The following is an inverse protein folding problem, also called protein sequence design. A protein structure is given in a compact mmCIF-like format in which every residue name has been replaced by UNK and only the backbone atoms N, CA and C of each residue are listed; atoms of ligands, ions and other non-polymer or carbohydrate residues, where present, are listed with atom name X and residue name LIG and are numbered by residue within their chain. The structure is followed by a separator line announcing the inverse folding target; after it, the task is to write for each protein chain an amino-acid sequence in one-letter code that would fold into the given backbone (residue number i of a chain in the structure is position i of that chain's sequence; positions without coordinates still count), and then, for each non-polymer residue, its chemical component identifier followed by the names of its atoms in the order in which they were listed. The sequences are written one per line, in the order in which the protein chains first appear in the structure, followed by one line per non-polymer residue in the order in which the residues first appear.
data_IF_943896510260
#
_entry.id   IF_943896510260
#
_cell.length_a   1.000
_cell.length_b   1.000
_cell.length_c   1.000
_cell.angle_alpha   90.00
_cell.angle_beta   90.00
_cell.angle_gamma   90.00
#
_symmetry.space_group_name_H-M   'P 1'
#
loop_
_entity.id
_entity.type
_entity.pdbx_description
1 polymer ?
#
# COMPACT_ATOMS: atom_id res chain seq x y z
N UNK A 1 -1.46 3.24 -1.25
CA UNK A 1 -2.47 2.82 -1.29
C UNK A 1 -3.43 3.23 -2.77
N UNK A 2 -2.79 3.98 -3.16
CA UNK A 2 -3.48 5.03 -4.36
C UNK A 2 -3.45 4.11 -5.55
N UNK A 3 -2.77 2.83 -5.64
CA UNK A 3 -2.14 2.71 -6.92
C UNK A 3 -3.59 1.57 -7.72
N UNK A 4 -3.57 0.89 -6.39
CA UNK A 4 -5.29 -0.38 -7.54
C UNK A 4 -6.58 0.78 -7.86
N UNK A 5 -6.60 1.71 -6.98
CA UNK A 5 -7.83 2.42 -7.06
C UNK A 5 -7.85 3.30 -8.56
N UNK A 6 -6.38 3.90 -8.60
CA UNK A 6 -5.97 4.51 -10.15
C UNK A 6 -6.06 3.79 -11.12
N UNK A 7 -5.52 2.52 -10.86
CA UNK A 7 -5.83 1.41 -12.16
C UNK A 7 -6.85 0.84 -12.46
N UNK A 8 -7.87 0.89 -11.49
CA UNK A 8 -9.27 0.99 -11.83
C UNK A 8 -10.33 1.79 -12.62
N UNK A 9 -9.05 3.15 -12.32
CA UNK A 9 -10.05 4.07 -12.70
C UNK A 9 -9.76 4.04 -14.42
N UNK A 10 -8.37 4.44 -14.39
CA UNK A 10 -7.77 4.13 -16.03
C UNK A 10 -8.73 3.08 -16.56
N UNK A 11 -8.85 1.77 -16.18
CA UNK A 11 -9.11 0.87 -17.03
C UNK A 11 -10.84 0.86 -17.23
N UNK A 12 -11.02 1.31 -16.34
CA UNK A 12 -13.05 1.75 -16.58
C UNK A 12 -13.07 2.80 -17.12
N UNK A 13 -12.37 3.57 -17.45
CA UNK A 13 -12.45 5.06 -18.66
C UNK A 13 -11.70 4.24 -19.64
N UNK A 14 -10.84 3.53 -20.29
CA UNK A 14 -10.52 2.84 -21.08
C UNK A 14 -11.45 2.22 -21.83
N UNK A 15 -12.73 1.52 -20.95
CA UNK A 15 -13.69 0.53 -21.50
C UNK A 15 -14.91 1.64 -21.52
N UNK A 16 -15.41 2.70 -20.54
CA UNK A 16 -16.52 3.71 -21.44
C UNK A 16 -15.85 4.09 -22.43
N UNK A 17 -14.75 4.03 -23.14
CA UNK A 17 -14.15 5.27 -24.29
C UNK A 17 -14.63 3.85 -25.53
N UNK A 18 -14.31 3.04 -24.99
CA UNK A 18 -14.40 1.74 -26.07
C UNK A 18 -16.01 1.65 -26.64
N UNK A 19 -17.04 1.75 -25.99
CA UNK A 19 -18.05 1.44 -26.20
C UNK A 19 -18.99 2.42 -26.79
N UNK A 20 -18.41 3.74 -26.66
CA UNK A 20 -18.47 4.68 -27.74
C UNK A 20 -17.87 4.74 -29.14
N UNK A 21 -17.49 4.06 -29.78
CA UNK A 21 -16.89 3.49 -30.73
C UNK A 21 -17.30 2.70 -32.02
N UNK A 22 -18.69 2.56 -32.02
CA UNK A 22 -19.86 1.91 -32.86
C UNK A 22 -20.26 3.38 -33.77
N UNK A 23 -19.40 2.77 -34.78
CA UNK A 23 -19.46 3.62 -36.26
C UNK A 23 -20.51 4.67 -36.33
N UNK A 24 -19.22 5.90 -36.29
CA UNK A 24 -19.90 7.37 -36.83
C UNK A 24 -19.32 8.06 -37.48
N UNK A 25 -20.52 9.12 -38.64
CA UNK A 25 -19.70 9.94 -39.42
C UNK A 25 -19.93 11.41 -39.47
N UNK A 26 -18.98 12.09 -39.93
CA UNK A 26 -17.89 12.85 -39.53
C UNK A 26 -18.70 14.22 -38.95
N UNK A 27 -20.00 14.44 -38.85
CA UNK A 27 -21.31 14.97 -38.37
C UNK A 27 -21.53 14.71 -37.17
N UNK A 28 -21.28 14.36 -36.25
CA UNK A 28 -21.94 13.67 -34.80
C UNK A 28 -20.72 14.27 -33.95
N UNK A 29 -19.36 15.06 -34.84
CA UNK A 29 -18.03 15.12 -33.38
C UNK A 29 -18.28 16.71 -32.69
N UNK A 30 -19.20 16.63 -32.63
CA UNK A 30 -19.88 18.32 -31.61
C UNK A 30 -20.81 18.04 -30.88
N UNK A 31 -20.35 17.48 -29.54
CA UNK A 31 -21.28 17.94 -28.08
C UNK A 31 -22.40 16.68 -27.67
N UNK A 32 -22.17 15.83 -27.65
CA UNK A 32 -22.89 14.66 -26.67
C UNK A 32 -22.50 13.58 -26.52
N UNK A 33 -21.82 13.51 -25.18
CA UNK A 33 -21.60 12.05 -24.71
C UNK A 33 -22.58 11.40 -24.56
N UNK A 34 -22.69 9.88 -25.33
CA UNK A 34 -23.40 8.94 -25.37
C UNK A 34 -23.94 9.18 -23.87
N UNK A 35 -25.60 9.06 -23.67
CA UNK A 35 -26.38 9.34 -21.85
C UNK A 35 -25.49 7.65 -21.60
N UNK A 36 -25.35 6.72 -21.77
CA UNK A 36 -24.91 5.51 -21.15
C UNK A 36 -23.42 5.73 -20.77
N UNK A 37 -22.33 6.56 -21.16
CA UNK A 37 -21.39 6.79 -21.21
C UNK A 37 -21.07 7.86 -20.29
N UNK A 38 -22.03 9.15 -20.38
CA UNK A 38 -22.11 9.84 -18.58
C UNK A 38 -22.91 8.78 -17.36
N UNK A 39 -23.96 8.13 -17.63
CA UNK A 39 -24.20 7.64 -16.55
C UNK A 39 -23.39 6.95 -15.86
N UNK A 40 -22.28 5.88 -17.02
CA UNK A 40 -21.04 5.25 -16.22
C UNK A 40 -19.97 5.83 -15.61
N UNK A 41 -19.88 7.29 -16.26
CA UNK A 41 -19.24 8.27 -15.61
C UNK A 41 -19.61 8.55 -14.31
N UNK A 42 -21.03 9.02 -14.11
CA UNK A 42 -21.58 9.61 -12.90
C UNK A 42 -21.38 8.02 -11.65
N UNK A 43 -21.79 6.50 -11.85
CA UNK A 43 -21.31 5.80 -11.16
C UNK A 43 -20.34 5.63 -10.55
N UNK A 44 -19.19 6.20 -10.93
CA UNK A 44 -17.67 6.02 -10.75
C UNK A 44 -17.36 7.00 -9.58
N UNK A 45 -17.72 8.45 -10.19
CA UNK A 45 -17.84 9.47 -9.46
C UNK A 45 -18.72 9.33 -7.94
N UNK A 46 -19.52 8.68 -7.93
CA UNK A 46 -20.45 8.00 -6.88
C UNK A 46 -19.88 7.16 -6.14
N UNK A 47 -18.83 6.12 -6.54
CA UNK A 47 -17.95 5.35 -5.89
C UNK A 47 -16.83 6.03 -5.34
N UNK A 48 -16.42 6.78 -6.29
CA UNK A 48 -15.16 7.73 -5.47
C UNK A 48 -15.27 8.64 -4.33
N UNK A 49 -16.67 9.02 -4.24
CA UNK A 49 -16.91 10.29 -3.67
C UNK A 49 -17.29 8.87 -1.48
N UNK A 50 -17.67 7.80 -2.03
CA UNK A 50 -17.76 7.21 -1.37
C UNK A 50 -16.94 6.60 -0.39
N UNK A 51 -15.89 5.67 -1.27
CA UNK A 51 -14.76 4.81 -0.70
C UNK A 51 -13.94 5.67 -0.06
N UNK A 52 -13.66 5.35 0.77
CA UNK A 52 -12.36 5.48 1.71
C UNK A 52 -11.18 5.26 1.73
N UNK A 53 -10.55 6.05 0.73
CA UNK A 53 -9.33 6.54 0.73
C UNK A 53 -8.13 6.51 2.32
N UNK A 54 -6.64 5.95 1.68
CA UNK A 54 -5.83 5.35 3.07
C UNK A 54 -6.00 4.85 3.74
N UNK A 55 -5.55 4.24 4.90
CA UNK A 55 -5.63 3.11 5.49
C UNK A 55 -6.59 2.72 6.40
N UNK A 56 -7.07 3.79 7.16
CA UNK A 56 -8.20 4.28 7.94
C UNK A 56 -9.18 3.51 7.34
N UNK A 57 -9.58 2.29 6.57
CA UNK A 57 -10.80 1.84 5.93
C UNK A 57 -12.60 1.77 6.95
N UNK A 58 -12.34 0.91 8.25
CA UNK A 58 -13.20 0.38 8.83
C UNK A 58 -13.74 1.62 9.54
N UNK A 59 -13.55 2.78 9.49
CA UNK A 59 -14.46 4.10 10.35
C UNK A 59 -15.04 5.18 9.32
N UNK A 60 -14.62 4.89 8.11
CA UNK A 60 -14.38 6.11 7.26
C UNK A 60 -15.36 5.94 6.13
N UNK A 61 -15.72 5.03 5.57
CA UNK A 61 -16.42 4.78 4.14
C UNK A 61 -17.96 4.51 4.18
N UNK A 62 -18.82 5.20 3.40
CA UNK A 62 -19.92 5.16 2.76
C UNK A 62 -19.99 3.48 2.19
N UNK A 63 -19.49 2.34 2.52
CA UNK A 63 -19.80 0.88 2.48
C UNK A 63 -21.17 0.71 1.36
N UNK A 64 -22.18 0.67 2.38
CA UNK A 64 -23.78 0.65 1.34
C UNK A 64 -23.47 1.41 0.18
N UNK A 65 -23.06 2.32 -0.22
CA UNK A 65 -22.88 3.29 -1.44
C UNK A 65 -21.76 2.85 -2.34
N UNK A 66 -20.84 2.79 -1.50
CA UNK A 66 -19.76 1.87 -2.73
C UNK A 66 -20.21 0.49 -3.35
N UNK A 67 -20.68 -0.36 -2.66
CA UNK A 67 -21.54 -1.81 -2.40
C UNK A 67 -22.61 -1.35 -3.77
N UNK A 68 -23.33 -0.63 -3.93
CA UNK A 68 -24.55 -0.04 -4.51
C UNK A 68 -23.90 0.32 -5.77
N UNK A 69 -22.74 1.01 -5.67
CA UNK A 69 -22.33 1.87 -6.88
C UNK A 69 -21.53 0.94 -7.60
N UNK A 70 -21.24 0.12 -7.15
CA UNK A 70 -20.28 -1.05 -7.91
C UNK A 70 -21.10 -1.81 -8.56
N UNK A 71 -22.33 -2.50 -7.96
CA UNK A 71 -23.23 -3.49 -8.24
C UNK A 71 -23.53 -2.86 -9.68
N UNK A 72 -24.23 -1.68 -9.91
CA UNK A 72 -24.82 -0.77 -10.75
C UNK A 72 -23.65 -0.79 -12.31
N UNK A 73 -22.40 -0.49 -11.76
CA UNK A 73 -20.97 -0.23 -12.84
C UNK A 73 -21.30 -1.95 -13.88
N UNK A 74 -20.88 -2.90 -12.50
CA UNK A 74 -21.30 -4.35 -13.16
C UNK A 74 -22.84 -4.40 -13.73
N UNK A 75 -23.60 -4.39 -14.18
CA UNK A 75 -24.59 -4.48 -14.41
C UNK A 75 -24.97 -3.87 -15.69
N UNK A 76 -24.53 -2.14 -15.67
CA UNK A 76 -24.83 -1.28 -16.60
C UNK A 76 -23.17 -2.31 -18.16
N UNK A 77 -22.10 -2.94 -17.53
CA UNK A 77 -21.22 -3.08 -18.03
C UNK A 77 -21.54 -4.93 -18.40
N UNK A 78 -22.45 -5.50 -17.93
CA UNK A 78 -22.97 -7.25 -18.65
C UNK A 78 -21.65 -8.10 -18.13
N UNK A 79 -21.47 -7.46 -16.78
CA UNK A 79 -20.38 -7.93 -15.80
C UNK A 79 -20.35 -8.73 -14.88
N UNK A 80 -21.35 -8.97 -14.80
CA UNK A 80 -22.81 -9.98 -13.68
C UNK A 80 -22.36 -11.37 -14.24
N UNK A 81 -22.56 -11.97 -12.81
CA UNK A 81 -22.75 -13.66 -12.84
C UNK A 81 -21.24 -14.35 -12.95
N UNK A 82 -20.86 -15.42 -13.72
CA UNK A 82 -19.67 -16.04 -13.75
C UNK A 82 -18.63 -15.58 -14.09
N UNK A 83 -17.32 -14.91 -13.63
CA UNK A 83 -16.04 -14.49 -14.16
C UNK A 83 -15.18 -15.36 -15.29
N UNK A 84 -15.63 -16.94 -15.19
CA UNK A 84 -14.90 -17.28 -16.15
C UNK A 84 -15.52 -17.21 -17.51
N UNK A 85 -17.04 -16.71 -17.56
CA UNK A 85 -17.40 -16.54 -18.82
C UNK A 85 -17.21 -14.98 -19.50
N UNK A 86 -16.57 -14.59 -19.03
CA UNK A 86 -15.85 -13.18 -19.54
C UNK A 86 -14.79 -13.71 -20.23
N UNK A 87 -14.94 -13.41 -22.11
CA UNK A 87 -13.94 -13.28 -22.58
C UNK A 87 -12.93 -12.16 -23.24
N UNK A 88 -13.00 -11.11 -22.74
CA UNK A 88 -13.04 -9.90 -23.19
C UNK A 88 -12.00 -9.72 -22.14
N UNK A 89 -10.49 -9.81 -22.35
CA UNK A 89 -9.10 -8.99 -21.22
C UNK A 89 -9.53 -7.95 -20.43
N UNK A 90 -10.26 -7.18 -20.91
CA UNK A 90 -10.40 -5.53 -20.51
C UNK A 90 -11.57 -5.08 -19.64
N UNK A 91 -12.87 -6.50 -19.87
CA UNK A 91 -13.61 -7.03 -18.99
C UNK A 91 -13.52 -7.45 -17.69
N UNK A 92 -12.66 -8.74 -17.42
CA UNK A 92 -12.03 -9.09 -16.89
C UNK A 92 -11.05 -8.42 -15.95
N UNK A 93 -10.61 -7.53 -16.07
CA UNK A 93 -9.79 -6.65 -15.45
C UNK A 93 -10.59 -5.18 -14.76
N UNK A 94 -11.73 -4.99 -15.41
CA UNK A 94 -12.91 -4.84 -14.66
C UNK A 94 -13.33 -5.09 -13.65
N UNK A 95 -14.18 -5.92 -13.91
CA UNK A 95 -14.18 -7.92 -13.19
C UNK A 95 -13.31 -7.53 -12.30
N UNK A 96 -12.57 -7.87 -12.07
CA UNK A 96 -11.10 -8.32 -10.75
C UNK A 96 -11.19 -7.05 -10.12
N UNK A 97 -10.94 -5.88 -10.38
CA UNK A 97 -11.06 -4.28 -9.64
C UNK A 97 -11.87 -4.81 -9.13
N UNK A 98 -13.29 -4.71 -9.41
CA UNK A 98 -14.94 -4.87 -8.91
C UNK A 98 -14.43 -5.45 -7.83
N UNK A 99 -14.46 -6.64 -8.14
CA UNK A 99 -14.43 -8.12 -6.96
C UNK A 99 -13.64 -7.57 -5.84
N UNK A 100 -12.07 -7.33 -6.34
CA UNK A 100 -11.47 -6.41 -4.84
C UNK A 100 -12.39 -5.46 -4.07
N UNK A 101 -12.96 -4.36 -4.72
CA UNK A 101 -13.43 -2.90 -4.17
C UNK A 101 -14.89 -3.60 -3.64
N UNK A 102 -15.31 -4.59 -4.11
CA UNK A 102 -16.39 -5.14 -3.31
C UNK A 102 -16.16 -6.66 -1.79
N UNK A 103 -15.39 -6.81 -2.05
CA UNK A 103 -14.56 -7.92 -1.11
C UNK A 103 -14.12 -6.80 0.05
N UNK A 104 -13.71 -5.54 -0.24
CA UNK A 104 -13.71 -4.40 1.05
C UNK A 104 -15.25 -3.82 1.66
N UNK A 105 -16.03 -3.64 0.91
CA UNK A 105 -17.18 -3.23 0.89
C UNK A 105 -18.27 -4.64 1.99
N UNK A 106 -17.57 -5.51 1.57
CA UNK A 106 -18.36 -6.68 2.56
C UNK A 106 -17.23 -6.83 3.50
N UNK A 107 -16.28 -6.70 3.78
CA UNK A 107 -15.49 -6.85 4.87
C UNK A 107 -15.76 -5.92 5.61
N UNK A 108 -14.99 -4.69 5.37
CA UNK A 108 -14.98 -3.25 6.20
C UNK A 108 -16.53 -3.05 6.35
N UNK A 109 -17.17 -2.94 5.76
CA UNK A 109 -18.49 -2.23 5.68
C UNK A 109 -19.98 -3.57 5.85
N UNK A 110 -20.15 -4.51 5.89
CA UNK A 110 -21.11 -5.61 6.48
C UNK A 110 -20.27 -6.59 7.65
N UNK A 111 -18.86 -6.71 7.46
CA UNK A 111 -18.38 -7.23 9.09
C UNK A 111 -18.31 -8.94 7.99
N UNK A 112 -18.07 -9.19 6.87
CA UNK A 112 -18.50 -10.47 6.50
C UNK A 112 -17.38 -11.03 5.71
N UNK A 113 -16.80 -11.53 6.63
CA UNK A 113 -15.05 -12.11 6.25
C UNK A 113 -14.97 -13.13 5.46
N UNK A 114 -16.00 -14.33 4.95
CA UNK A 114 -16.42 -15.26 4.25
C UNK A 114 -16.55 -14.44 2.66
N UNK A 115 -17.47 -13.78 3.16
CA UNK A 115 -17.53 -13.19 1.41
C UNK A 115 -16.95 -11.92 1.30
N UNK A 116 -16.03 -11.53 2.18
CA UNK A 116 -14.72 -10.73 1.66
C UNK A 116 -13.88 -11.87 1.24
N UNK A 117 -12.98 -12.98 1.59
CA UNK A 117 -11.92 -13.68 1.49
C UNK A 117 -12.10 -14.01 -0.13
N UNK A 118 -13.43 -14.70 -0.35
CA UNK A 118 -14.01 -15.35 -1.24
C UNK A 118 -13.95 -14.52 -2.50
N UNK A 119 -14.32 -13.05 -2.38
CA UNK A 119 -14.23 -11.73 -3.80
C UNK A 119 -12.49 -11.37 -3.58
N UNK A 120 -12.22 -11.35 -2.51
CA UNK A 120 -10.38 -11.11 -2.98
C UNK A 120 -10.07 -12.81 -3.68
N UNK A 121 -10.40 -13.66 -3.45
CA UNK A 121 -9.27 -14.71 -3.95
C UNK A 121 -9.99 -14.58 -5.41
N UNK A 122 -11.12 -14.12 -5.82
CA UNK A 122 -11.53 -14.42 -6.91
C UNK A 122 -11.05 -13.11 -7.81
N UNK A 123 -10.80 -11.75 -7.12
CA UNK A 123 -10.30 -11.23 -7.78
C UNK A 123 -8.96 -11.15 -7.98
N UNK A 124 -7.97 -11.93 -7.31
CA UNK A 124 -6.61 -12.73 -7.84
C UNK A 124 -6.56 -13.22 -8.52
N UNK A 125 -7.60 -14.41 -8.49
CA UNK A 125 -7.36 -15.39 -9.60
C UNK A 125 -7.50 -15.17 -10.92
N UNK A 126 -8.37 -13.91 -11.30
CA UNK A 126 -8.67 -13.30 -12.68
C UNK A 126 -6.96 -12.36 -12.93
N UNK A 127 -6.88 -11.69 -12.54
CA UNK A 127 -5.21 -11.11 -12.36
C UNK A 127 -4.05 -11.65 -12.54
N UNK A 128 -4.08 -13.03 -12.12
CA UNK A 128 -3.10 -13.84 -12.28
C UNK A 128 -3.43 -14.90 -13.52
N UNK A 129 -4.28 -15.00 -13.66
CA UNK A 129 -4.94 -15.58 -14.93
C UNK A 129 -4.17 -14.78 -16.58
N UNK A 130 -4.54 -13.54 -16.07
CA UNK A 130 -4.29 -12.30 -16.90
C UNK A 130 -3.03 -12.07 -17.31
N UNK A 131 -2.09 -12.56 -16.08
CA UNK A 131 -0.76 -11.90 -16.34
C UNK A 131 -0.54 -10.56 -15.76
N UNK A 132 -1.37 -10.40 -14.86
CA UNK A 132 -1.50 -9.09 -14.32
C UNK A 132 -0.62 -9.19 -12.67
N UNK A 133 0.46 -10.24 -12.51
CA UNK A 133 1.11 -10.46 -11.66
C UNK A 133 1.37 -9.42 -10.31
N UNK A 134 1.79 -8.41 -10.59
CA UNK A 134 1.83 -7.35 -9.89
C UNK A 134 0.62 -6.84 -9.19
N UNK A 135 -0.70 -6.84 -9.66
CA UNK A 135 -2.08 -6.47 -9.16
C UNK A 135 -2.18 -7.67 -8.33
N UNK A 136 -1.93 -9.00 -8.67
CA UNK A 136 -2.24 -9.86 -7.96
C UNK A 136 -1.45 -10.12 -6.64
N UNK A 137 -0.34 -9.71 -6.15
CA UNK A 137 0.40 -9.50 -5.12
C UNK A 137 -0.42 -8.66 -4.28
N UNK A 138 -0.72 -7.16 -4.59
CA UNK A 138 -1.11 -6.26 -4.24
C UNK A 138 -2.63 -6.83 -3.73
N UNK A 139 -3.45 -7.46 -4.12
CA UNK A 139 -4.90 -8.07 -3.47
C UNK A 139 -4.08 -9.17 -2.01
N UNK A 140 -2.90 -10.12 -2.29
CA UNK A 140 -2.79 -10.56 -1.36
C UNK A 140 -1.85 -9.80 0.08
N UNK A 141 -1.59 -8.67 -0.35
CA UNK A 141 -1.20 -7.34 0.50
C UNK A 141 -2.47 -6.74 1.50
N UNK A 142 -3.29 -6.73 0.65
CA UNK A 142 -4.85 -6.08 1.19
C UNK A 142 -5.52 -7.18 1.45
N UNK A 143 -5.70 -8.33 1.72
CA UNK A 143 -6.32 -9.78 2.09
C UNK A 143 -5.10 -9.90 3.58
N UNK A 144 -3.90 -9.52 3.57
CA UNK A 144 -3.16 -9.71 4.93
C UNK A 144 -3.86 -8.40 5.62
N UNK A 145 -3.50 -7.57 5.27
CA UNK A 145 -4.27 -5.95 6.11
C UNK A 145 -5.57 -6.06 6.40
N UNK A 146 -6.32 -6.69 5.75
CA UNK A 146 -7.69 -6.71 6.03
C UNK A 146 -8.34 -7.58 7.04
N UNK A 147 -7.17 -8.88 7.14
CA UNK A 147 -6.62 -9.85 8.72
C UNK A 147 -6.41 -9.07 9.82
N UNK A 148 -5.20 -8.63 9.16
CA UNK A 148 -4.89 -8.12 11.01
C UNK A 148 -5.68 -6.98 11.44
N UNK A 149 -6.80 -5.96 10.65
CA UNK A 149 -7.46 -5.26 11.27
C UNK A 149 -8.71 -6.12 11.58
N UNK A 150 -8.91 -7.06 11.38
CA UNK A 150 -9.45 -8.15 12.08
C UNK A 150 -9.32 -8.55 13.55
N UNK A 151 -8.11 -8.75 13.67
CA UNK A 151 -7.32 -9.33 15.10
C UNK A 151 -6.52 -10.53 14.71
N UNK A 152 -6.57 -11.18 13.46
CA UNK A 152 -5.89 -11.90 13.00
C UNK A 152 -4.51 -12.11 11.96
N UNK A 153 -3.33 -12.08 13.47
CA UNK A 153 -1.86 -11.47 13.07
C UNK A 153 -1.41 -12.64 12.37
N UNK A 154 -2.09 -13.91 12.88
CA UNK A 154 -1.23 -14.98 12.05
C UNK A 154 -1.38 -15.29 10.86
N UNK A 155 -2.88 -15.41 10.41
CA UNK A 155 -3.10 -15.38 9.09
C UNK A 155 -2.81 -14.25 8.10
N UNK A 156 -2.56 -12.98 8.50
CA UNK A 156 -1.82 -11.40 7.81
C UNK A 156 -0.41 -12.13 7.51
N UNK A 157 0.11 -12.33 8.17
CA UNK A 157 1.60 -13.11 8.07
C UNK A 157 1.31 -13.71 6.75
N UNK A 158 0.32 -15.40 7.17
CA UNK A 158 0.70 -16.04 5.62
C UNK A 158 0.45 -14.98 4.33
N UNK A 159 -0.32 -14.31 4.40
CA UNK A 159 -0.54 -13.62 3.08
C UNK A 159 0.12 -12.64 2.63
N UNK A 160 0.64 -11.91 3.80
CA UNK A 160 1.99 -10.92 3.32
C UNK A 160 2.95 -11.48 3.18
N UNK A 161 3.83 -12.66 3.55
CA UNK A 161 4.35 -13.37 2.92
C UNK A 161 4.05 -14.31 1.40
N UNK A 162 2.82 -14.73 1.02
CA UNK A 162 2.77 -14.66 0.07
C UNK A 162 2.48 -13.79 -1.24
N UNK A 163 2.07 -12.00 -0.73
CA UNK A 163 2.69 -11.34 -1.42
C UNK A 163 3.84 -10.90 -2.04
N UNK A 164 4.79 -11.13 -1.03
CA UNK A 164 6.03 -11.13 -1.39
C UNK A 164 6.60 -12.26 -2.22
N UNK A 165 6.59 -13.47 -2.10
CA UNK A 165 6.58 -14.22 -3.06
C UNK A 165 6.32 -14.14 -4.88
N UNK A 166 5.02 -13.42 -4.89
CA UNK A 166 3.94 -13.23 -6.02
C UNK A 166 4.94 -11.74 -6.41
N UNK A 167 4.86 -11.21 -5.13
CA UNK A 167 6.10 -9.84 -5.91
C UNK A 167 7.51 -10.23 -6.82
N UNK A 168 7.78 -11.39 -5.79
CA UNK A 168 9.21 -11.74 -6.74
C UNK A 168 9.13 -11.85 -7.68
N UNK A 169 8.05 -12.69 -7.91
CA UNK A 169 7.80 -13.85 -9.54
C UNK A 169 7.32 -13.18 -10.45
N UNK A 170 6.61 -11.66 -10.17
CA UNK A 170 6.02 -10.20 -11.36
C UNK A 170 7.17 -9.68 -11.53
N UNK A 171 8.50 -9.60 -11.08
CA UNK A 171 9.70 -8.77 -11.08
C UNK A 171 9.85 -7.49 -10.31
N UNK A 172 9.13 -7.66 -9.70
CA UNK A 172 8.58 -6.35 -8.68
C UNK A 172 9.19 -6.22 -7.41
N UNK A 173 9.77 -7.72 -6.41
CA UNK A 173 10.60 -8.15 -5.40
C UNK A 173 11.53 -8.24 -5.40
N UNK A 174 12.54 -8.26 -4.22
CA UNK A 174 13.87 -7.85 -3.52
C UNK A 174 14.65 -8.53 -4.62
N UNK A 175 14.19 -9.22 -5.22
CA UNK A 175 15.44 -9.94 -5.89
C UNK A 175 15.42 -9.21 -7.34
N UNK A 176 14.52 -8.03 -7.73
CA UNK A 176 14.62 -7.46 -8.88
C UNK A 176 15.73 -5.86 -8.71
N UNK A 177 16.38 -5.25 -9.48
CA UNK A 177 16.39 -4.12 -9.79
C UNK A 177 15.92 -3.45 -9.08
N UNK A 178 16.53 -2.58 -7.91
CA UNK A 178 15.91 -1.61 -7.23
C UNK A 178 14.91 -0.34 -8.20
N UNK A 179 15.09 -0.20 -9.31
CA UNK A 179 14.16 0.46 -9.90
C UNK A 179 13.07 -0.33 -11.00
N UNK A 180 13.17 -1.49 -10.79
CA UNK A 180 11.36 -2.62 -11.07
C UNK A 180 11.26 -3.11 -9.94
N UNK A 181 11.70 -2.53 -8.87
CA UNK A 181 11.41 -3.16 -7.31
C UNK A 181 9.64 -2.01 -7.07
N UNK A 182 8.71 -2.46 -6.76
CA UNK A 182 7.59 -1.90 -6.19
C UNK A 182 8.00 -1.38 -4.82
N UNK A 183 8.54 -0.78 -4.51
CA UNK A 183 8.92 -0.08 -3.12
C UNK A 183 7.37 0.55 -2.49
N UNK A 184 6.28 0.30 -3.00
CA UNK A 184 5.16 0.81 -2.49
C UNK A 184 4.39 -0.57 -1.73
N UNK A 185 4.69 -1.44 -2.69
CA UNK A 185 4.30 -2.70 -1.63
C UNK A 185 5.16 -3.05 -1.60
N UNK A 186 6.37 -3.54 -1.25
CA UNK A 186 7.36 -3.79 -0.49
C UNK A 186 7.23 -3.10 1.17
N UNK A 187 7.67 -1.97 0.68
CA UNK A 187 7.13 -1.09 2.44
C UNK A 187 6.08 -1.14 3.06
N UNK A 188 4.62 -1.43 2.42
CA UNK A 188 3.63 -2.13 2.87
C UNK A 188 3.96 -3.30 3.52
N UNK A 189 3.83 -4.41 3.15
CA UNK A 189 4.38 -5.85 3.39
C UNK A 189 5.32 -5.79 4.50
N UNK A 190 6.48 -5.45 4.17
CA UNK A 190 7.01 -5.29 5.49
C UNK A 190 6.71 -4.57 6.51
N UNK A 191 6.65 -3.59 6.85
CA UNK A 191 5.14 -2.67 7.49
C UNK A 191 4.55 -3.87 7.90
N UNK A 192 3.89 -4.33 7.17
CA UNK A 192 2.20 -5.40 8.09
C UNK A 192 3.12 -6.70 8.86
N UNK A 193 4.00 -7.04 7.79
CA UNK A 193 5.07 -8.02 9.00
C UNK A 193 5.88 -7.67 10.33
N UNK A 194 6.05 -6.83 10.39
CA UNK A 194 6.32 -5.78 11.55
C UNK A 194 5.28 -5.84 12.62
N UNK A 195 4.40 -5.09 11.78
CA UNK A 195 3.04 -5.17 12.75
C UNK A 195 2.52 -6.46 13.31
N UNK A 196 2.49 -7.77 12.28
CA UNK A 196 2.22 -9.24 12.84
C UNK A 196 3.20 -9.79 13.99
N UNK A 197 4.69 -9.60 13.77
CA UNK A 197 5.81 -10.02 14.83
C UNK A 197 5.39 -9.05 16.13
N UNK A 198 5.02 -7.46 15.72
CA UNK A 198 4.66 -7.07 17.35
C UNK A 198 3.63 -7.36 18.22
N UNK A 199 2.61 -7.82 17.25
CA UNK A 199 1.27 -8.15 17.75
C UNK A 199 1.21 -9.92 18.70
N UNK A 200 2.43 -10.63 17.74
CA UNK A 200 2.81 -12.02 18.62
C UNK A 200 3.85 -11.95 19.52
N UNK A 201 4.31 -10.55 20.31
CA UNK A 201 5.21 -9.56 21.49
C UNK A 201 6.80 -10.05 20.49
N UNK A 202 6.76 -10.29 19.23
CA UNK A 202 8.28 -10.78 19.03
C UNK A 202 9.02 -9.34 18.57
N UNK A 203 9.75 -8.51 19.65
CA UNK A 203 10.18 -7.23 19.18
C UNK A 203 11.57 -7.74 18.34
N UNK A 204 12.13 -8.46 18.26
CA UNK A 204 13.39 -8.86 17.29
C UNK A 204 12.84 -9.15 16.02
N UNK A 205 11.55 -9.82 16.04
CA UNK A 205 11.39 -10.30 14.68
C UNK A 205 11.29 -9.00 13.91
N UNK A 206 10.07 -7.76 14.93
CA UNK A 206 9.31 -6.81 14.03
C UNK A 206 10.36 -6.05 13.64
N UNK A 207 11.88 -5.72 14.33
CA UNK A 207 12.33 -4.63 13.92
C UNK A 207 12.80 -4.76 12.37
N UNK A 208 13.58 -5.72 11.81
CA UNK A 208 14.24 -5.60 10.71
C UNK A 208 13.08 -5.58 9.56
N UNK A 209 12.08 -5.85 10.13
CA UNK A 209 10.80 -5.55 8.53
C UNK A 209 10.35 -4.06 9.05
N UNK A 210 10.55 -3.30 10.18
CA UNK A 210 10.24 -2.21 9.61
C UNK A 210 11.31 -1.08 9.26
N UNK A 211 12.75 -1.75 9.51
CA UNK A 211 13.64 -0.90 8.59
C UNK A 211 13.42 -1.30 7.64
N UNK A 212 13.13 -2.20 6.88
CA UNK A 212 13.10 -2.85 5.63
C UNK A 212 11.41 -1.93 4.83
N UNK A 213 10.40 -1.85 5.32
CA UNK A 213 9.82 -0.79 5.44
C UNK A 213 9.76 0.34 4.86
N UNK A 214 10.54 0.77 6.03
CA UNK A 214 11.34 2.49 6.36
C UNK A 214 12.50 2.80 5.19
N UNK A 215 13.09 1.98 4.98
CA UNK A 215 13.81 2.11 3.04
C UNK A 215 13.06 1.79 2.16
N UNK A 216 12.08 1.26 2.12
CA UNK A 216 11.69 1.04 0.61
C UNK A 216 10.55 2.53 0.52
N UNK A 217 10.03 2.54 1.74
CA UNK A 217 8.92 4.10 1.56
C UNK A 217 9.93 5.15 1.13
N UNK A 218 11.50 4.81 1.90
CA UNK A 218 12.39 6.23 1.72
C UNK A 218 12.55 6.33 0.28
N UNK A 219 13.29 4.99 -0.23
CA UNK A 219 13.51 4.99 -1.69
C UNK A 219 12.98 5.45 -2.62
N UNK A 220 11.38 5.18 -2.45
CA UNK A 220 10.39 5.08 -3.16
C UNK A 220 9.99 6.32 -3.60
N UNK A 221 10.82 7.96 -2.97
CA UNK A 221 10.56 8.92 -3.20
C UNK A 221 12.19 9.81 -3.99
N UNK A 222 12.45 8.81 -4.35
CA UNK A 222 13.38 9.02 -5.49
C UNK A 222 13.87 7.98 -6.58
N UNK A 223 13.59 6.45 -6.64
CA UNK A 223 13.41 5.40 -7.60
C UNK A 223 11.86 5.01 -7.28
N UNK A 224 11.76 4.99 -9.11
CA UNK A 224 12.12 5.11 -10.28
C UNK A 224 12.22 7.21 -10.15
N UNK A 225 11.27 7.47 -9.67
CA UNK A 225 11.06 8.84 -10.16
C UNK A 225 11.51 9.30 -8.91
N UNK A 226 11.60 11.17 -8.86
CA UNK A 226 12.17 11.90 -8.19
C UNK A 226 10.99 12.14 -7.05
N UNK A 227 10.73 12.58 -6.07
CA UNK A 227 9.31 12.66 -5.33
C UNK A 227 8.66 13.91 -5.70
N UNK A 228 7.40 13.21 -5.19
CA UNK A 228 6.06 14.34 -5.93
C UNK A 228 5.41 14.30 -4.07
N UNK A 229 4.44 14.47 -4.30
CA UNK A 229 3.54 14.96 -3.04
C UNK A 229 2.55 13.43 -2.80
N UNK A 230 2.69 12.75 -3.53
CA UNK A 230 2.09 11.19 -3.57
C UNK A 230 3.48 10.28 -2.62
N UNK A 231 4.32 10.03 -3.18
CA UNK A 231 5.57 9.40 -2.46
C UNK A 231 6.01 10.33 -1.00
N UNK A 232 5.57 11.51 -0.72
CA UNK A 232 6.26 12.15 -0.07
C UNK A 232 5.27 11.59 1.26
N UNK A 233 3.98 11.63 0.49
CA UNK A 233 2.12 11.36 1.93
C UNK A 233 2.33 10.05 2.48
N UNK A 234 3.06 9.32 1.02
CA UNK A 234 3.09 7.19 1.16
C UNK A 234 4.72 7.51 2.75
N UNK A 235 5.34 7.94 2.66
CA UNK A 235 6.53 8.06 3.48
C UNK A 235 5.93 8.48 4.72
N UNK A 236 5.65 9.39 4.70
CA UNK A 236 4.82 9.67 5.97
C UNK A 236 3.80 8.86 6.91
N UNK A 237 3.03 8.28 5.89
CA UNK A 237 1.97 7.15 6.59
C UNK A 237 3.08 5.77 7.09
N UNK A 238 3.71 5.80 6.23
CA UNK A 238 4.11 4.32 6.75
C UNK A 238 5.34 4.44 7.89
N UNK A 239 6.06 6.19 8.10
CA UNK A 239 7.13 6.37 9.57
C UNK A 239 5.65 6.59 10.73
N UNK A 240 4.84 7.04 10.16
CA UNK A 240 3.77 7.64 11.12
C UNK A 240 3.02 6.52 11.97
N UNK A 241 2.91 5.58 10.93
CA UNK A 241 2.50 3.79 11.28
C UNK A 241 3.29 3.54 12.16
N UNK A 242 4.79 3.24 11.73
CA UNK A 242 5.45 2.89 13.16
C UNK A 242 5.83 3.35 14.35
N UNK A 243 5.73 4.81 13.97
CA UNK A 243 6.11 5.61 15.38
C UNK A 243 4.83 5.30 15.98
N UNK A 244 3.47 4.91 15.57
CA UNK A 244 2.10 5.01 16.36
C UNK A 244 2.58 3.42 17.38
N UNK A 245 2.83 2.79 16.44
CA UNK A 245 3.52 1.20 17.23
C UNK A 245 4.52 1.52 17.83
N UNK A 246 5.69 2.61 18.55
CA UNK A 246 6.45 2.64 19.73
C UNK A 246 5.93 3.42 20.15
N UNK A 247 4.93 4.13 19.72
CA UNK A 247 3.88 4.63 21.14
C UNK A 247 3.17 4.15 21.97
N UNK A 248 2.73 2.81 21.26
CA UNK A 248 1.70 2.20 22.10
C UNK A 248 2.54 0.93 22.87
N UNK A 249 3.37 0.76 22.10
CA UNK A 249 5.08 -0.13 22.92
C UNK A 249 5.18 0.56 24.05
N UNK A 250 5.34 1.98 24.04
CA UNK A 250 6.14 2.81 25.40
C UNK A 250 5.18 2.96 26.51
N UNK A 251 3.63 3.03 26.06
CA UNK A 251 2.48 2.88 27.21
C UNK A 251 2.72 1.90 27.66
N UNK A 252 3.08 1.04 26.97
CA UNK A 252 2.96 -0.70 28.05
C UNK A 252 4.19 -1.15 28.39
N UNK A 253 5.46 -1.24 28.34
CA UNK A 253 6.65 -1.25 28.29
C UNK A 253 7.25 0.58 28.05
N UNK A 254 7.59 1.02 29.00
CA UNK A 254 8.68 2.48 28.31
C UNK A 254 10.24 1.99 28.08
N UNK A 255 10.50 0.91 28.37
CA UNK A 255 11.90 0.67 27.77
C UNK A 255 12.01 -0.16 26.63
N UNK A 256 11.16 -1.08 26.47
CA UNK A 256 11.14 -1.45 25.04
C UNK A 256 10.64 -0.22 24.22
N UNK A 257 9.85 0.21 24.42
CA UNK A 257 9.65 1.22 23.00
C UNK A 257 10.87 2.08 23.04
N UNK A 258 11.88 2.87 24.30
CA UNK A 258 12.64 3.12 23.87
C UNK A 258 13.51 2.68 22.66
N UNK A 259 14.03 1.68 23.13
CA UNK A 259 15.28 0.56 22.64
C UNK A 259 14.64 0.26 21.11
N UNK A 260 13.45 0.37 20.70
CA UNK A 260 12.61 0.15 19.74
C UNK A 260 12.94 1.57 18.78
N UNK A 261 12.80 2.40 19.39
CA UNK A 261 13.03 3.83 18.42
C UNK A 261 14.45 3.69 18.29
N UNK A 262 15.47 3.96 19.39
CA UNK A 262 16.40 3.51 19.32
C UNK A 262 17.48 2.90 18.31
N UNK A 263 16.62 1.26 17.99
CA UNK A 263 17.48 0.76 17.07
C UNK A 263 16.94 0.87 15.27
N UNK A 264 16.15 1.24 15.47
CA UNK A 264 15.31 2.02 13.90
C UNK A 264 16.21 3.53 13.60
N UNK A 265 16.54 4.37 14.79
CA UNK A 265 17.62 5.60 14.77
C UNK A 265 18.71 5.05 14.24
N UNK A 266 19.32 3.87 14.73
CA UNK A 266 20.58 3.60 14.68
C UNK A 266 20.52 2.75 13.00
N UNK A 267 19.89 1.71 12.76
CA UNK A 267 19.50 1.74 11.37
C UNK A 267 20.05 3.02 10.10
N UNK A 268 18.87 4.01 10.84
CA UNK A 268 19.63 5.02 10.17
C UNK A 268 20.73 5.53 9.93
N UNK A 269 21.64 5.18 10.62
CA UNK A 269 23.10 6.04 10.92
C UNK A 269 23.74 6.71 10.02
N UNK A 270 23.40 5.92 8.56
CA UNK A 270 23.95 6.51 6.87
C UNK A 270 23.88 7.83 6.93
N UNK A 271 22.54 7.98 7.06
CA UNK A 271 21.65 9.53 6.68
C UNK A 271 22.29 10.39 8.13
N UNK A 272 22.22 10.00 9.20
CA UNK A 272 22.56 11.24 10.50
C UNK A 272 23.98 10.91 10.25
N UNK A 273 24.77 10.64 9.43
CA UNK A 273 26.23 11.24 9.93
C UNK A 273 26.48 11.81 8.72
N UNK A 274 25.50 12.65 8.16
CA UNK A 274 25.04 13.75 7.06
C UNK A 274 24.86 14.74 7.56
N UNK A 275 23.68 14.69 8.50
CA UNK A 275 22.84 15.45 8.85
C UNK A 275 22.51 15.69 10.42
N UNK A 276 22.23 16.62 10.76
CA UNK A 276 22.34 16.90 12.94
C UNK A 276 21.21 15.46 13.07
N UNK A 277 21.25 14.54 14.04
CA UNK A 277 21.07 13.60 14.87
C UNK A 277 19.91 14.00 15.61
N UNK A 278 18.66 13.93 15.37
CA UNK A 278 17.76 14.20 16.87
C UNK A 278 18.24 13.61 18.48
N UNK A 279 17.94 14.19 19.12
CA UNK A 279 19.00 14.01 20.43
C UNK A 279 17.92 13.12 21.48
N UNK A 280 18.91 11.89 22.41
CA UNK A 280 17.82 11.13 22.95
C UNK A 280 16.73 11.85 23.93
N UNK A 281 17.13 13.67 24.52
CA UNK A 281 16.18 14.28 25.46
C UNK A 281 14.53 14.54 24.00
N UNK A 282 15.17 14.96 23.05
CA UNK A 282 14.13 15.13 21.87
C UNK A 282 13.00 13.71 21.72
N UNK A 283 13.79 12.55 21.45
CA UNK A 283 13.40 11.36 21.68
C UNK A 283 12.07 10.72 22.55
N UNK A 284 12.75 11.25 23.97
CA UNK A 284 12.53 11.01 25.66
C UNK A 284 10.98 11.55 25.53
N UNK A 285 10.97 13.24 25.24
CA UNK A 285 10.01 13.76 24.68
C UNK A 285 8.85 13.61 23.89
N UNK A 286 9.33 13.18 22.82
CA UNK A 286 8.67 12.58 21.68
C UNK A 286 7.64 11.62 22.07
N UNK A 287 8.11 10.71 22.73
CA UNK A 287 7.44 9.27 23.52
C UNK A 287 6.69 9.28 24.54
N UNK A 288 6.61 10.61 25.45
CA UNK A 288 5.55 11.16 26.17
C UNK A 288 4.22 11.91 25.87
N UNK A 289 4.40 12.21 24.46
CA UNK A 289 2.76 12.53 24.34
C UNK A 289 2.44 11.58 23.05
N UNK A 290 0.85 11.77 22.91
CA UNK A 290 0.42 10.39 21.96
C UNK A 290 0.93 11.45 20.50
N UNK A 291 1.85 11.83 19.63
CA UNK A 291 2.44 12.35 19.00
C UNK A 291 2.92 11.62 18.03
N UNK A 292 2.51 10.77 17.30
CA UNK A 292 3.22 10.16 16.36
C UNK A 292 3.97 10.99 15.18
N UNK A 293 3.59 11.77 14.63
CA UNK A 293 4.13 12.57 13.31
C UNK A 293 5.91 13.27 14.52
N UNK A 294 5.36 13.38 15.64
CA UNK A 294 7.02 14.31 16.67
C UNK A 294 7.82 12.67 16.75
N UNK A 295 7.07 11.57 17.02
CA UNK A 295 8.32 10.60 17.19
C UNK A 295 8.91 10.10 15.82
N UNK A 296 8.02 9.98 15.16
CA UNK A 296 9.03 10.21 13.46
C UNK A 296 9.85 10.87 13.17
N UNK A 297 9.49 11.58 13.51
CA UNK A 297 10.35 13.17 13.02
C UNK A 297 11.99 12.65 14.28
N UNK A 298 11.80 11.97 15.55
CA UNK A 298 12.82 11.81 16.30
C UNK A 298 13.82 10.91 15.42
N UNK A 299 13.23 9.63 14.89
CA UNK A 299 13.70 8.47 14.63
C UNK A 299 14.00 8.52 13.13
N UNK A 300 13.43 9.11 11.93
CA UNK A 300 13.38 8.73 10.85
C UNK A 300 13.89 10.41 9.95
N UNK A 301 14.93 9.59 9.05
CA UNK A 301 14.72 10.67 8.31
C UNK A 301 13.70 11.89 7.39
N UNK A 302 13.62 12.97 7.42
CA UNK A 302 12.69 13.78 7.15
C UNK A 302 11.94 13.30 5.55
N UNK A 303 10.89 13.15 5.12
CA UNK A 303 10.75 13.34 3.69
C UNK A 303 11.05 14.50 2.67
N UNK A 304 10.84 14.78 1.66
CA UNK A 304 11.38 16.28 1.21
C UNK A 304 10.26 17.39 1.73
N UNK A 305 10.78 18.54 2.03
CA UNK A 305 10.36 19.90 2.63
C UNK A 305 10.30 20.67 1.32
N UNK A 306 9.23 22.14 1.56
CA UNK A 306 9.12 23.17 0.50
C UNK A 306 8.57 22.88 -0.47
N UNK A 307 9.71 23.61 -2.24
CA UNK A 307 8.85 23.08 -2.86
C UNK A 307 9.57 22.02 -3.79
N UNK A 308 8.33 21.01 -3.96
CA UNK A 308 9.08 19.75 -4.69
C UNK A 308 9.48 19.71 -6.09
N UNK A 309 8.96 20.68 -6.65
CA UNK A 309 9.75 20.80 -7.87
C UNK A 309 11.34 21.06 -8.01
N UNK A 310 11.51 22.20 -7.16
CA UNK A 310 12.78 22.83 -7.26
C UNK A 310 13.67 22.00 -6.14
N UNK A 311 13.47 21.37 -5.13
CA UNK A 311 14.12 20.58 -4.41
C UNK A 311 14.56 18.59 -4.86
N UNK A 312 13.16 18.39 -5.73
CA UNK A 312 13.38 16.81 -5.88
C UNK A 312 14.76 16.08 -6.86
N UNK A 313 15.61 16.74 -7.32
CA UNK A 313 17.02 16.42 -7.61
C UNK A 313 17.63 16.31 -6.42
N UNK A 314 17.50 17.27 -5.76
CA UNK A 314 18.81 17.48 -4.87
C UNK A 314 18.60 16.26 -3.69
N UNK A 315 16.96 16.23 -3.11
CA UNK A 315 16.84 15.09 -2.33
C UNK A 315 16.76 13.79 -3.33
N UNK A 316 16.44 13.30 -4.23
CA UNK A 316 17.09 12.37 -4.82
C UNK A 316 18.23 11.82 -4.90
N UNK A 317 19.28 12.80 -5.02
CA UNK A 317 20.91 12.32 -4.69
C UNK A 317 21.15 11.98 -3.57
N UNK A 318 20.42 12.87 -2.30
CA UNK A 318 20.92 12.58 -0.99
C UNK A 318 20.07 11.34 -0.67
N UNK A 319 18.97 10.78 -1.21
CA UNK A 319 18.43 9.68 -1.22
C UNK A 319 19.44 8.28 -1.37
N UNK A 320 19.69 8.59 -2.81
CA UNK A 320 20.51 7.79 -3.91
C UNK A 320 22.31 7.40 -2.87
N UNK A 321 22.36 8.55 -2.03
CA UNK A 321 23.90 8.74 -1.90
C UNK A 321 24.40 7.92 -0.51
N UNK A 322 22.53 7.19 0.19
CA UNK A 322 22.52 5.98 0.94
C UNK A 322 21.97 5.26 1.08
N UNK A 323 21.81 4.81 -0.14
CA UNK A 323 21.43 3.12 -0.67
C UNK A 323 21.92 2.34 -0.32
N UNK A 324 23.29 2.31 -1.04
CA UNK A 324 24.07 0.71 -0.58
C UNK A 324 24.53 0.93 1.14
N UNK A 325 24.52 1.96 1.71
CA UNK A 325 24.96 1.26 3.03
C UNK A 325 23.76 1.35 3.86
N UNK A 326 22.72 1.37 2.76
CA UNK A 326 21.29 0.86 4.16
C UNK A 326 21.04 -0.67 3.75
N UNK A 327 21.59 -0.32 2.84
CA UNK A 327 20.73 -2.28 2.01
C UNK A 327 21.69 -3.25 2.79
N UNK A 328 23.08 -3.02 3.04
CA UNK A 328 24.19 -3.69 3.94
C UNK A 328 23.91 -3.64 5.09
N UNK A 329 23.02 -2.51 6.03
CA UNK A 329 22.78 -2.83 7.13
C UNK A 329 21.46 -3.76 7.49
N UNK A 330 20.47 -3.87 6.19
CA UNK A 330 19.46 -4.60 6.37
C UNK A 330 20.02 -6.14 6.25
N UNK A 331 21.05 -6.40 5.46
CA UNK A 331 21.51 -8.01 5.57
C UNK A 331 22.15 -8.18 6.79
N UNK A 332 22.88 -7.38 7.59
CA UNK A 332 23.45 -7.56 8.55
C UNK A 332 22.32 -7.91 9.47
N UNK A 333 21.02 -7.17 9.35
CA UNK A 333 20.01 -7.53 10.73
C UNK A 333 19.39 -8.92 10.18
N UNK A 334 19.12 -9.11 8.96
CA UNK A 334 18.38 -10.73 8.29
C UNK A 334 19.96 -11.84 8.86
N UNK A 335 21.03 -11.59 8.51
CA UNK A 335 21.87 -12.48 9.19
C UNK A 335 22.55 -12.68 10.81
N UNK A 336 21.74 -11.74 11.67
CA UNK A 336 21.62 -11.37 13.35
C UNK A 336 20.51 -12.52 14.01
N UNK A 337 19.79 -12.83 13.17
CA UNK A 337 18.30 -14.02 13.41
C UNK A 337 18.54 -14.58 13.58
N UNK A 338 18.29 -15.88 15.03
CA UNK A 338 18.66 -17.25 15.41
C UNK A 338 18.24 -18.23 14.25
N UNK A 339 19.20 -19.26 14.15
CA UNK A 339 17.74 -19.99 13.11
C UNK A 339 16.67 -20.46 14.17
N UNK A 340 15.71 -20.34 13.24
CA UNK A 340 14.69 -20.74 13.37
C UNK A 340 14.76 -22.25 13.83
N UNK A 341 14.10 -22.68 15.30
CA UNK A 341 14.56 -23.95 15.38
C UNK A 341 13.59 -24.78 14.42
N UNK A 342 13.64 -25.91 14.45
CA UNK A 342 13.35 -26.78 13.60
C UNK A 342 12.29 -27.74 14.53
#
# INVERSE_FOLDING_TARGET
MASLTVAFQSSMLARLALRSSGTWSAEAQRRSVDPRVKHGLELVATFQEAYPEGHEKAAKGNWPEVERSLTKIRQSLGLEGEAANISDPDARRVRGFTDFLLAEAHGYGRNDRDAALKRYTAAHDLFQRDGDLWVAAWIWFYVGQYLLDQGEPALAGEYAVRALEEAGSAAGGEDAPLEERDAELLANNFRLLGDVALAAGDLHAALPHYCRATFYAYVFQAIPEPADSYTMAFYREITGRIAARAFALAATDAAAGRAFCQHIQDYWQAYWARHPRPSTDTLQSSLAVPDPAAIAAAIFPPALSGDVLAGAADYAREVKAIIAPLEKALDQLAGSAPPHGK
#
